data_IF_847118642662
#
_entry.id   IF_847118642662
#
_cell.length_a   1.000
_cell.length_b   1.000
_cell.length_c   1.000
_cell.angle_alpha   90.00
_cell.angle_beta   90.00
_cell.angle_gamma   90.00
#
_symmetry.space_group_name_H-M   'P 1'
#
loop_
_entity.id
_entity.type
_entity.pdbx_description
1 polymer ?
#
# COMPACT_ATOMS: atom_id res chain seq x y z
N UNK A 1 -18.91 -19.57 9.93
CA UNK A 1 -19.68 -19.94 11.13
C UNK A 1 -18.86 -20.79 11.52
N UNK A 2 -17.43 -20.61 12.53
CA UNK A 2 -17.11 -21.60 13.32
C UNK A 2 -17.89 -21.78 14.51
N UNK A 3 -18.22 -23.30 14.27
CA UNK A 3 -19.23 -23.69 15.53
C UNK A 3 -18.10 -23.92 16.64
N UNK A 4 -18.81 -22.74 17.82
CA UNK A 4 -18.01 -23.36 19.33
C UNK A 4 -18.12 -24.62 19.43
N UNK A 5 -17.14 -25.27 20.17
CA UNK A 5 -17.09 -26.82 20.44
C UNK A 5 -17.89 -26.95 21.46
N UNK A 6 -18.61 -28.03 22.10
CA UNK A 6 -19.20 -28.58 22.75
C UNK A 6 -18.61 -29.15 24.05
N UNK A 7 -18.43 -28.68 25.58
CA UNK A 7 -17.71 -29.02 26.24
C UNK A 7 -16.92 -30.43 26.19
N UNK A 8 -17.83 -31.60 25.78
CA UNK A 8 -17.28 -32.64 25.73
C UNK A 8 -16.86 -32.79 24.61
N UNK A 9 -16.27 -31.69 23.43
CA UNK A 9 -15.59 -32.13 22.36
C UNK A 9 -14.29 -31.83 22.52
N UNK A 10 -13.78 -30.77 23.68
CA UNK A 10 -12.76 -30.58 23.89
C UNK A 10 -11.47 -31.38 24.26
N UNK A 11 -11.86 -32.52 24.69
CA UNK A 11 -10.85 -33.40 25.02
C UNK A 11 -10.69 -35.04 23.58
N UNK A 12 -11.69 -34.28 22.62
CA UNK A 12 -11.56 -35.17 21.77
C UNK A 12 -10.50 -35.00 20.72
N UNK A 13 -9.80 -35.94 20.11
CA UNK A 13 -8.98 -35.65 19.50
C UNK A 13 -9.19 -34.52 18.45
N UNK A 14 -7.85 -33.47 17.89
CA UNK A 14 -8.34 -32.35 16.95
C UNK A 14 -8.16 -33.13 15.88
N UNK A 15 -8.87 -32.78 14.87
CA UNK A 15 -8.94 -33.18 13.65
C UNK A 15 -8.48 -31.21 13.01
N UNK A 16 -7.08 -31.72 12.66
CA UNK A 16 -6.46 -30.74 11.75
C UNK A 16 -6.66 -30.50 11.00
N UNK A 17 -6.98 -31.17 10.00
CA UNK A 17 -7.58 -31.03 8.45
C UNK A 17 -8.42 -29.53 8.01
N UNK A 18 -9.91 -29.32 9.20
CA UNK A 18 -10.16 -28.14 8.57
C UNK A 18 -9.48 -27.16 9.19
N UNK A 19 -8.53 -26.92 9.62
CA UNK A 19 -7.51 -25.58 10.19
C UNK A 19 -6.12 -25.28 9.21
N UNK A 20 -6.08 -26.20 8.00
CA UNK A 20 -5.30 -26.08 7.60
C UNK A 20 -5.48 -25.22 6.48
N UNK A 21 -4.74 -24.35 6.40
CA UNK A 21 -4.70 -23.03 5.42
C UNK A 21 -4.90 -23.54 4.39
N UNK A 22 -5.26 -23.77 2.90
CA UNK A 22 -5.58 -23.36 1.51
C UNK A 22 -4.42 -22.92 1.12
N UNK A 23 -3.63 -23.28 -0.33
CA UNK A 23 -2.86 -22.67 -0.65
C UNK A 23 -2.77 -21.24 -0.94
N UNK A 24 -4.31 -21.16 -1.41
CA UNK A 24 -4.33 -19.87 -1.43
C UNK A 24 -4.99 -18.82 -0.30
N UNK A 25 -4.51 -19.19 1.40
CA UNK A 25 -4.75 -18.54 2.03
C UNK A 25 -3.61 -18.34 2.85
N UNK A 26 -2.43 -19.58 2.93
CA UNK A 26 -0.93 -19.53 2.91
C UNK A 26 -0.02 -18.31 2.25
N UNK A 27 -1.11 -17.51 1.77
CA UNK A 27 -0.43 -16.27 1.44
C UNK A 27 0.08 -15.47 1.80
N UNK A 28 1.25 -15.33 2.91
CA UNK A 28 1.97 -14.09 3.51
C UNK A 28 2.34 -13.34 2.05
N UNK A 29 2.61 -12.05 2.72
CA UNK A 29 3.02 -11.26 2.35
C UNK A 29 4.48 -11.98 1.65
N UNK A 30 4.39 -11.15 0.53
CA UNK A 30 5.93 -12.00 -0.19
C UNK A 30 7.42 -10.87 0.14
N UNK A 31 8.72 -11.74 0.21
CA UNK A 31 9.20 -10.69 1.15
C UNK A 31 9.85 -9.35 0.15
N UNK A 32 9.10 -9.43 -1.47
CA UNK A 32 9.23 -8.31 -1.78
C UNK A 32 8.51 -7.50 -1.99
N UNK A 33 7.09 -7.86 -1.40
CA UNK A 33 6.14 -6.93 -1.14
C UNK A 33 6.46 -6.20 0.43
N UNK A 34 6.61 -7.26 0.78
CA UNK A 34 6.97 -6.52 2.97
C UNK A 34 8.62 -5.31 2.39
N UNK A 35 9.10 -5.51 1.87
CA UNK A 35 10.04 -4.51 1.67
C UNK A 35 9.61 -3.03 1.06
N UNK A 36 9.01 -3.48 0.20
CA UNK A 36 8.35 -2.34 -0.79
C UNK A 36 7.15 -1.83 0.17
N UNK A 37 6.34 -2.05 0.81
CA UNK A 37 5.44 -1.58 1.84
C UNK A 37 6.25 -1.08 3.28
N UNK A 38 7.67 -1.22 3.72
CA UNK A 38 8.09 -1.24 4.68
C UNK A 38 8.67 0.39 4.02
N UNK A 39 9.74 0.58 2.91
CA UNK A 39 9.96 1.91 2.19
C UNK A 39 8.87 2.66 2.32
N UNK A 40 7.87 2.53 1.75
CA UNK A 40 6.84 3.12 1.50
C UNK A 40 6.34 4.18 2.71
N UNK A 41 5.96 2.95 3.87
CA UNK A 41 5.73 3.57 5.06
C UNK A 41 6.57 4.67 5.51
N UNK A 42 8.13 4.06 5.56
CA UNK A 42 8.90 5.07 6.12
C UNK A 42 9.04 6.81 5.24
N UNK A 43 8.76 6.47 3.88
CA UNK A 43 8.99 7.53 2.97
C UNK A 43 7.81 8.35 3.42
N UNK A 44 6.60 8.15 3.66
CA UNK A 44 5.80 8.82 3.56
C UNK A 44 5.83 9.52 5.00
N UNK A 45 5.79 8.92 5.67
CA UNK A 45 6.00 9.34 7.58
C UNK A 45 7.01 10.58 7.38
N UNK A 46 8.27 9.90 6.62
CA UNK A 46 9.43 11.46 6.28
C UNK A 46 8.85 12.35 5.46
N UNK A 47 8.22 12.47 4.44
CA UNK A 47 7.25 13.43 3.97
C UNK A 47 6.15 14.14 4.62
N UNK A 48 5.86 13.54 5.28
CA UNK A 48 4.92 13.76 6.57
C UNK A 48 5.39 15.24 7.13
N UNK A 49 6.54 14.43 7.83
CA UNK A 49 7.43 15.61 9.18
C UNK A 49 8.28 16.55 8.20
N UNK A 50 8.40 16.56 7.13
CA UNK A 50 9.14 17.70 6.25
C UNK A 50 8.18 18.29 5.88
N UNK A 51 7.18 17.94 5.70
CA UNK A 51 5.94 19.15 5.11
C UNK A 51 5.18 19.49 5.95
N UNK A 52 5.35 18.86 7.50
CA UNK A 52 4.85 19.91 8.69
C UNK A 52 2.93 19.39 8.51
N UNK A 53 2.58 18.45 8.04
CA UNK A 53 1.22 17.66 8.30
C UNK A 53 1.69 16.98 9.47
N UNK A 54 -0.19 17.53 9.78
CA UNK A 54 -0.44 18.06 11.32
C UNK A 54 -1.62 16.62 11.17
N UNK A 55 -2.07 15.53 12.05
CA UNK A 55 -3.16 15.39 12.13
C UNK A 55 -3.20 14.02 10.92
N UNK A 56 -2.03 13.65 10.45
CA UNK A 56 -1.99 12.60 9.26
C UNK A 56 -1.40 11.15 9.97
N UNK A 57 -1.81 10.08 9.02
CA UNK A 57 -1.38 8.47 10.02
C UNK A 57 -1.21 7.29 8.62
N UNK A 58 -0.25 7.37 8.51
CA UNK A 58 0.53 6.44 7.64
C UNK A 58 0.45 4.69 8.28
N UNK A 59 -0.69 4.28 7.45
CA UNK A 59 -1.11 2.77 8.04
C UNK A 59 -0.82 1.96 6.34
N UNK A 60 -0.76 0.32 7.12
CA UNK A 60 -1.28 -0.71 6.08
C UNK A 60 -1.99 -1.68 6.38
N UNK A 61 -2.56 -2.53 5.68
CA UNK A 61 -3.17 -4.04 6.05
C UNK A 61 -4.04 -3.83 7.04
N UNK A 62 -5.24 -2.72 7.00
CA UNK A 62 -6.47 -2.37 7.39
C UNK A 62 -7.10 -2.62 6.58
N UNK A 63 -8.73 -2.83 6.73
CA UNK A 63 -9.73 -3.02 6.09
C UNK A 63 -10.64 -1.77 6.04
N UNK A 64 -10.73 -1.18 4.93
CA UNK A 64 -11.79 0.26 4.85
C UNK A 64 -13.34 -0.82 4.46
N UNK A 65 -14.31 -0.58 4.99
CA UNK A 65 -15.72 -1.04 4.51
C UNK A 65 -16.55 0.21 4.51
N UNK A 66 -17.74 0.33 3.22
CA UNK A 66 -18.38 1.57 3.48
C UNK A 66 -19.85 1.23 2.60
N UNK A 67 -20.32 -0.17 3.21
CA UNK A 67 -21.32 -0.61 2.54
C UNK A 67 -22.06 -0.50 4.26
N UNK A 68 -23.01 -0.24 4.84
CA UNK A 68 -23.24 -0.64 6.48
C UNK A 68 -23.72 -1.98 6.28
N UNK A 69 -24.90 -2.33 5.40
CA UNK A 69 -25.62 -4.02 4.89
C UNK A 69 -24.46 -4.88 4.39
N UNK A 70 -23.16 -4.47 3.70
CA UNK A 70 -22.23 -5.51 3.27
C UNK A 70 -20.85 -5.10 4.11
N UNK A 71 -20.88 -5.56 5.36
CA UNK A 71 -19.43 -4.97 5.71
C UNK A 71 -18.23 -5.67 5.16
N UNK A 72 -18.83 -6.74 4.67
CA UNK A 72 -17.47 -7.41 4.32
C UNK A 72 -17.06 -7.47 2.70
N UNK A 73 -18.18 -6.35 2.08
CA UNK A 73 -17.51 -5.45 1.16
C UNK A 73 -16.41 -4.19 1.38
N UNK A 74 -14.75 -4.71 1.53
CA UNK A 74 -13.71 -3.89 1.87
C UNK A 74 -12.86 -4.41 1.13
N UNK A 75 -11.86 -3.58 1.22
CA UNK A 75 -10.17 -3.30 0.64
C UNK A 75 -9.67 -3.30 2.02
N UNK A 76 -8.02 -3.43 1.83
CA UNK A 76 -7.06 -3.54 2.63
C UNK A 76 -5.92 -2.75 1.88
N UNK A 77 -5.94 -1.91 1.97
CA UNK A 77 -4.70 -1.12 1.04
C UNK A 77 -3.59 -1.64 1.58
N UNK A 78 -2.38 -2.28 0.86
CA UNK A 78 -1.12 -2.10 1.64
C UNK A 78 -0.24 -0.87 1.97
N UNK A 79 -0.49 -0.03 1.49
CA UNK A 79 0.15 1.55 2.04
C UNK A 79 -1.18 2.48 1.92
N UNK A 80 -1.54 3.24 3.50
CA UNK A 80 -2.64 4.24 2.74
C UNK A 80 -2.16 5.26 3.55
N UNK A 81 -2.82 6.47 3.28
CA UNK A 81 -2.69 8.08 4.11
C UNK A 81 -4.04 8.61 4.19
N UNK A 82 -4.29 8.35 5.86
CA UNK A 82 -5.48 9.24 5.99
C UNK A 82 -5.11 10.41 7.04
N UNK A 83 -6.57 11.70 6.29
CA UNK A 83 -6.20 12.44 7.68
C UNK A 83 -7.21 12.31 8.34
N UNK A 84 -7.02 13.13 9.83
CA UNK A 84 -7.58 13.45 10.73
C UNK A 84 -7.98 12.25 11.07
N UNK A 85 -7.15 11.33 11.88
CA UNK A 85 -7.45 10.28 12.30
C UNK A 85 -8.01 10.44 13.71
N UNK A 86 -8.82 9.19 14.16
CA UNK A 86 -9.79 9.53 15.69
C UNK A 86 -8.61 9.52 16.83
N UNK A 87 -8.25 9.91 18.12
CA UNK A 87 -7.76 9.48 18.86
C UNK A 87 -7.28 8.39 19.00
N UNK A 88 -5.77 7.65 19.68
CA UNK A 88 -5.52 6.56 20.12
C UNK A 88 -6.64 6.06 21.21
N UNK A 89 -6.80 4.23 21.31
CA UNK A 89 -6.58 3.76 19.96
C UNK A 89 -7.87 3.54 18.71
N UNK A 90 -6.59 3.73 17.61
CA UNK A 90 -7.05 3.56 16.31
C UNK A 90 -8.46 2.12 15.91
N UNK A 91 -8.93 2.20 15.27
CA UNK A 91 -9.37 0.97 15.20
C UNK A 91 -9.61 0.27 14.34
N UNK A 92 -9.53 -1.30 14.21
CA UNK A 92 -9.59 -2.21 13.95
C UNK A 92 -9.64 -2.60 12.24
N UNK A 93 -10.72 -2.20 12.08
CA UNK A 93 -11.26 -1.41 10.74
C UNK A 93 -11.74 -0.27 10.61
N UNK A 94 -11.88 0.42 9.58
CA UNK A 94 -12.32 1.74 9.25
C UNK A 94 -13.34 1.20 8.57
N UNK A 95 -14.95 1.53 9.38
CA UNK A 95 -16.15 1.13 8.70
C UNK A 95 -16.63 2.68 8.51
N UNK A 96 -16.80 3.56 7.22
CA UNK A 96 -16.95 5.07 6.79
C UNK A 96 -18.26 5.33 7.27
N UNK A 97 -19.39 4.61 7.40
CA UNK A 97 -20.14 5.01 7.84
C UNK A 97 -20.42 5.59 9.47
N UNK A 98 -19.08 5.40 10.43
CA UNK A 98 -18.81 5.62 11.50
C UNK A 98 -18.18 6.91 11.84
N UNK A 99 -18.70 8.07 12.45
CA UNK A 99 -18.29 9.24 12.94
C UNK A 99 -16.80 9.38 13.27
N UNK A 100 -16.00 9.90 12.24
CA UNK A 100 -14.69 9.76 13.00
C UNK A 100 -13.74 9.08 12.00
N UNK A 101 -14.45 8.45 11.32
CA UNK A 101 -13.86 7.48 10.14
C UNK A 101 -13.80 7.81 8.59
N UNK A 102 -13.02 7.69 8.27
CA UNK A 102 -12.61 8.41 7.20
C UNK A 102 -12.04 7.58 5.79
N UNK A 103 -12.37 8.10 4.06
CA UNK A 103 -11.63 6.89 3.59
C UNK A 103 -9.84 7.51 3.08
N UNK A 104 -9.34 6.65 3.13
CA UNK A 104 -7.97 7.15 2.68
C UNK A 104 -8.02 7.96 1.34
N UNK A 105 -7.29 9.50 1.59
CA UNK A 105 -6.88 10.82 0.90
C UNK A 105 -6.31 9.41 0.05
N UNK A 106 -5.36 8.82 -0.32
CA UNK A 106 -4.00 7.95 -1.10
C UNK A 106 -4.37 6.15 -0.39
N UNK A 107 -4.28 5.84 -1.26
CA UNK A 107 -4.09 4.59 -1.68
C UNK A 107 -3.00 3.63 -2.00
N UNK A 108 -2.38 2.93 -1.68
CA UNK A 108 -1.47 2.10 -2.48
C UNK A 108 -1.48 0.58 -2.16
N UNK A 109 -1.44 0.22 -3.87
CA UNK A 109 -1.46 -1.53 -3.90
C UNK A 109 -0.10 -1.81 -4.84
N UNK A 110 0.71 -3.25 -4.10
CA UNK A 110 1.18 -3.43 -4.39
C UNK A 110 0.96 -5.17 -5.14
N UNK A 111 0.85 -5.00 -6.64
CA UNK A 111 0.49 -6.41 -7.12
C UNK A 111 1.49 -7.27 -6.29
N UNK A 112 0.27 -8.45 -5.94
CA UNK A 112 1.31 -9.58 -5.64
C UNK A 112 1.73 -10.44 -6.70
N UNK A 113 2.73 -10.95 -6.64
CA UNK A 113 3.23 -12.44 -7.99
C UNK A 113 2.92 -13.71 -6.85
N UNK A 114 1.95 -14.45 -7.65
CA UNK A 114 1.89 -15.70 -6.96
C UNK A 114 2.27 -16.43 -8.28
N UNK A 115 3.27 -17.15 -8.15
CA UNK A 115 3.27 -18.58 -9.37
C UNK A 115 2.40 -19.75 -9.59
N UNK A 116 1.80 -19.76 -8.58
CA UNK A 116 0.15 -20.69 -8.13
C UNK A 116 -0.91 -20.31 -9.03
N UNK A 117 -1.26 -18.84 -8.92
CA UNK A 117 -2.16 -17.98 -9.24
C UNK A 117 -1.71 -17.04 -10.37
N UNK A 118 -1.21 -16.93 -11.35
CA UNK A 118 -0.43 -16.39 -12.30
C UNK A 118 -2.00 -15.04 -12.35
N UNK A 119 -2.69 -14.93 -12.35
CA UNK A 119 -4.18 -14.17 -12.84
C UNK A 119 -4.57 -13.64 -11.41
N UNK A 120 -3.86 -13.21 -9.90
CA UNK A 120 -4.15 -12.67 -9.15
C UNK A 120 -3.83 -11.06 -9.33
N UNK A 121 -3.41 -10.69 -10.30
CA UNK A 121 -2.57 -9.13 -10.26
C UNK A 121 -4.11 -8.20 -11.31
N UNK A 122 -4.88 -8.98 -11.74
CA UNK A 122 -6.58 -8.75 -12.52
C UNK A 122 -7.25 -8.40 -11.24
N UNK A 123 -6.87 -8.66 -10.21
CA UNK A 123 -8.16 -7.76 -9.16
C UNK A 123 -7.14 -6.67 -8.14
N UNK A 124 -6.65 -6.48 -8.53
CA UNK A 124 -5.69 -5.05 -8.06
C UNK A 124 -6.16 -4.60 -9.93
N UNK A 125 -6.00 -4.49 -10.95
CA UNK A 125 -6.14 -4.19 -12.22
C UNK A 125 -7.19 -3.46 -12.37
N UNK A 126 -8.44 -4.96 -11.93
CA UNK A 126 -10.13 -4.57 -12.70
C UNK A 126 -11.13 -4.11 -11.46
N UNK A 127 -10.85 -4.52 -10.63
CA UNK A 127 -11.33 -4.41 -9.19
C UNK A 127 -11.21 -3.19 -7.99
N UNK A 128 -9.86 -3.17 -7.74
CA UNK A 128 -9.18 -1.94 -6.97
C UNK A 128 -9.81 -0.78 -7.43
N UNK A 129 -9.48 -0.30 -8.93
CA UNK A 129 -9.96 1.03 -8.90
C UNK A 129 -11.40 0.99 -8.80
N UNK A 130 -12.09 0.61 -9.15
CA UNK A 130 -13.79 0.42 -8.96
C UNK A 130 -13.79 0.60 -7.29
N UNK A 131 -13.20 -0.39 -6.43
CA UNK A 131 -13.80 -0.66 -4.97
C UNK A 131 -13.41 0.67 -4.28
N UNK A 132 -12.01 1.28 -4.73
CA UNK A 132 -11.57 2.68 -4.18
C UNK A 132 -12.23 4.22 -4.40
N UNK A 133 -12.93 4.23 -5.46
CA UNK A 133 -13.87 4.97 -6.74
C UNK A 133 -15.40 4.81 -5.68
N UNK A 134 -15.61 3.46 -5.51
CA UNK A 134 -17.13 3.76 -4.31
C UNK A 134 -16.70 3.78 -2.81
N UNK A 135 -15.37 3.48 -2.30
CA UNK A 135 -14.77 4.08 -1.12
C UNK A 135 -14.79 5.57 -0.96
N UNK A 136 -14.64 6.15 -1.69
CA UNK A 136 -14.23 7.68 -2.11
C UNK A 136 -13.18 8.13 -1.55
N UNK A 137 -12.24 7.58 -1.69
CA UNK A 137 -10.17 7.59 -2.04
C UNK A 137 -10.38 8.97 -2.72
N UNK A 138 -9.53 9.55 -2.57
CA UNK A 138 -9.46 10.78 -3.58
C UNK A 138 -7.44 10.40 -4.68
N UNK A 139 -7.07 9.39 -4.21
CA UNK A 139 -5.57 8.71 -4.91
C UNK A 139 -5.71 7.49 -4.59
N UNK A 140 -5.43 6.58 -5.98
CA UNK A 140 -5.05 5.03 -6.04
C UNK A 140 -3.62 5.08 -6.92
N UNK A 141 -2.74 4.23 -6.10
CA UNK A 141 -1.67 3.69 -6.75
C UNK A 141 -1.25 2.34 -6.75
N UNK A 142 -1.71 2.16 -8.05
CA UNK A 142 -1.06 0.17 -8.51
C UNK A 142 0.35 0.51 -8.63
N UNK A 143 0.88 -0.33 -7.77
CA UNK A 143 2.70 -0.81 -8.37
C UNK A 143 2.72 -1.95 -8.62
N UNK A 144 3.44 -2.80 -9.95
CA UNK A 144 3.64 -3.54 -10.12
C UNK A 144 4.77 -4.05 -10.32
N UNK A 145 5.52 -4.42 -9.77
CA UNK A 145 6.99 -4.75 -9.23
C UNK A 145 7.21 -5.49 -10.84
N UNK A 146 6.76 -6.81 -10.78
CA UNK A 146 6.99 -7.73 -11.73
C UNK A 146 6.88 -7.17 -13.34
N UNK A 147 6.15 -6.35 -13.59
CA UNK A 147 6.13 -5.35 -14.82
C UNK A 147 7.04 -4.19 -14.82
N UNK A 148 7.06 -3.88 -13.65
CA UNK A 148 8.13 -2.60 -13.83
C UNK A 148 10.15 -3.07 -13.71
N UNK A 149 9.90 -4.63 -13.23
CA UNK A 149 11.33 -5.35 -13.54
C UNK A 149 11.43 -6.19 -14.72
N UNK A 150 10.42 -6.05 -15.67
CA UNK A 150 10.58 -6.79 -17.09
C UNK A 150 10.05 -8.05 -17.16
N UNK A 151 9.93 -9.00 -15.85
CA UNK A 151 9.67 -9.89 -15.34
C UNK A 151 7.87 -10.48 -15.71
N UNK A 152 6.49 -9.66 -15.99
CA UNK A 152 5.66 -10.02 -15.70
C UNK A 152 5.43 -10.54 -17.06
N UNK A 153 4.02 -10.88 -17.23
CA UNK A 153 3.52 -12.31 -18.34
C UNK A 153 2.32 -11.84 -18.71
N UNK A 154 1.72 -11.00 -19.80
CA UNK A 154 0.49 -10.47 -20.31
C UNK A 154 0.91 -9.21 -21.13
N UNK A 155 0.32 -8.87 -21.91
CA UNK A 155 0.51 -7.63 -22.48
C UNK A 155 -0.31 -6.22 -21.94
N UNK A 156 -1.01 -6.49 -20.93
CA UNK A 156 -1.49 -5.66 -20.46
C UNK A 156 -0.98 -4.87 -18.96
N UNK A 157 0.21 -5.78 -18.82
CA UNK A 157 0.61 -5.05 -17.66
C UNK A 157 1.30 -3.78 -17.52
N UNK A 158 1.38 -2.96 -16.26
CA UNK A 158 2.24 -1.62 -16.39
C UNK A 158 2.73 -1.57 -14.91
N UNK A 159 4.25 -0.76 -14.89
CA UNK A 159 5.14 -1.02 -13.68
C UNK A 159 3.85 0.19 -12.75
N UNK A 160 3.31 1.07 -13.04
CA UNK A 160 2.87 2.15 -12.39
C UNK A 160 1.49 2.10 -13.16
N UNK A 161 0.59 2.34 -12.53
CA UNK A 161 -1.13 3.18 -12.37
C UNK A 161 -1.38 4.06 -11.46
N UNK A 162 -1.84 4.80 -11.56
CA UNK A 162 -2.36 6.49 -10.69
C UNK A 162 -3.64 6.61 -10.91
N UNK A 163 -4.27 6.60 -10.42
CA UNK A 163 -6.22 7.22 -10.51
C UNK A 163 -6.33 8.21 -9.32
N UNK A 164 -7.11 9.05 -9.76
CA UNK A 164 -7.37 10.22 -9.55
C UNK A 164 -8.84 10.51 -9.31
N UNK A 165 -9.43 11.35 -8.22
CA UNK A 165 -10.62 11.82 -8.44
C UNK A 165 -10.32 13.01 -9.22
N UNK A 166 -11.87 13.23 -9.70
CA UNK A 166 -12.11 14.20 -10.28
C UNK A 166 -12.73 15.39 -9.57
N UNK A 167 -12.69 16.90 -9.65
CA UNK A 167 -14.21 17.96 -9.19
C UNK A 167 -15.26 17.49 -9.73
N UNK A 168 -15.70 16.75 -10.50
CA UNK A 168 -16.88 16.12 -10.98
C UNK A 168 -17.10 14.41 -10.27
N UNK A 169 -16.17 14.34 -9.81
CA UNK A 169 -16.54 13.37 -8.65
C UNK A 169 -15.84 11.82 -9.63
N UNK A 170 -15.75 12.19 -10.84
CA UNK A 170 -14.94 10.59 -11.47
C UNK A 170 -13.65 10.14 -11.50
N UNK A 171 -13.38 8.82 -11.44
CA UNK A 171 -12.43 8.42 -10.87
C UNK A 171 -11.64 7.83 -12.17
N UNK A 172 -10.81 8.74 -12.39
CA UNK A 172 -9.98 8.27 -13.34
C UNK A 172 -8.70 8.12 -13.36
N UNK A 173 -8.38 6.79 -14.32
CA UNK A 173 -6.22 7.01 -14.76
C UNK A 173 -6.36 7.94 -15.41
N UNK A 174 -5.18 8.64 -14.78
CA UNK A 174 -3.87 9.86 -15.04
C UNK A 174 -2.85 9.33 -15.61
N UNK A 175 -2.41 8.10 -15.20
CA UNK A 175 -0.79 7.54 -15.33
C UNK A 175 -1.24 6.18 -15.03
N UNK A 176 -0.18 5.29 -16.62
CA UNK A 176 -0.05 4.13 -16.63
C UNK A 176 1.10 4.34 -17.72
N UNK A 177 1.98 3.62 -16.96
CA UNK A 177 3.69 3.19 -17.65
C UNK A 177 4.64 2.99 -16.37
N UNK A 178 5.95 3.13 -16.61
CA UNK A 178 7.15 3.03 -15.55
C UNK A 178 7.37 4.51 -14.93
N UNK A 179 6.80 5.97 -14.85
CA UNK A 179 6.70 7.22 -14.22
C UNK A 179 7.99 7.89 -15.05
N UNK A 180 8.13 8.84 -13.98
CA UNK A 180 7.47 9.33 -12.57
C UNK A 180 6.35 9.68 -13.08
N UNK A 181 5.23 9.49 -11.95
CA UNK A 181 3.78 10.47 -12.02
C UNK A 181 3.75 11.28 -10.46
N UNK A 182 3.22 12.25 -11.29
CA UNK A 182 2.66 13.12 -9.86
C UNK A 182 2.17 12.63 -9.22
N UNK A 183 2.14 12.83 -8.00
CA UNK A 183 1.54 11.60 -6.81
C UNK A 183 1.04 13.22 -6.08
N UNK A 184 -0.56 13.45 -5.98
CA UNK A 184 -1.34 14.90 -5.95
C UNK A 184 -1.22 14.85 -4.97
N UNK A 185 -1.80 14.08 -3.91
CA UNK A 185 -2.48 13.96 -2.47
C UNK A 185 -1.02 13.69 -1.49
N UNK A 186 -0.07 13.51 -1.99
CA UNK A 186 1.62 13.69 -1.27
C UNK A 186 2.20 15.21 -2.06
N UNK A 187 1.78 15.39 -2.75
CA UNK A 187 2.51 16.75 -3.38
C UNK A 187 3.62 16.42 -3.39
N UNK A 188 4.29 14.96 -4.23
CA UNK A 188 5.58 14.89 -4.47
C UNK A 188 5.33 13.71 -6.24
N UNK A 189 6.02 13.07 -6.30
CA UNK A 189 6.18 12.24 -7.34
C UNK A 189 6.82 10.68 -6.93
N UNK A 190 5.96 9.95 -7.71
CA UNK A 190 5.85 8.58 -7.83
C UNK A 190 6.55 8.02 -8.46
N UNK A 191 8.02 7.26 -8.57
CA UNK A 191 9.25 7.01 -9.50
C UNK A 191 9.37 5.26 -9.07
N UNK A 192 9.64 4.79 -9.88
CA UNK A 192 10.20 3.11 -10.52
C UNK A 192 11.86 3.19 -10.45
N UNK A 193 12.31 2.58 -9.24
CA UNK A 193 13.61 2.56 -9.26
C UNK A 193 14.34 1.15 -9.23
N UNK A 194 15.43 1.08 -10.08
CA UNK A 194 15.63 -0.62 -10.09
C UNK A 194 16.87 -0.79 -9.44
N UNK A 195 16.97 -1.86 -8.49
CA UNK A 195 17.81 -2.51 -7.27
C UNK A 195 18.67 -3.79 -7.81
N UNK A 196 19.18 -3.70 -9.25
CA UNK A 196 19.39 -4.88 -10.00
C UNK A 196 18.27 -5.50 -10.59
N UNK A 197 17.93 -6.82 -10.39
CA UNK A 197 16.86 -7.61 -11.09
C UNK A 197 15.51 -7.17 -10.04
N UNK A 198 15.57 -6.19 -9.04
CA UNK A 198 13.95 -5.82 -8.38
C UNK A 198 13.96 -4.21 -8.81
N UNK A 199 12.15 -4.51 -8.58
CA UNK A 199 11.72 -2.60 -9.25
C UNK A 199 11.10 -2.10 -7.38
N UNK A 200 11.49 -0.88 -7.29
CA UNK A 200 10.75 -0.52 -6.50
C UNK A 200 10.00 0.60 -6.48
N UNK A 201 8.70 1.22 -5.98
CA UNK A 201 8.56 2.24 -5.68
C UNK A 201 8.79 3.30 -4.62
N UNK A 202 9.30 4.49 -5.39
CA UNK A 202 10.05 5.21 -4.49
C UNK A 202 8.94 6.60 -5.05
N UNK A 203 9.13 7.38 -3.69
CA UNK A 203 8.87 9.18 -3.91
C UNK A 203 9.84 9.98 -3.95
N UNK A 204 9.74 10.42 -4.97
CA UNK A 204 11.03 11.92 -5.05
C UNK A 204 9.66 13.25 -4.65
N UNK A 205 11.09 14.40 -4.85
CA UNK A 205 10.62 15.42 -4.86
C UNK A 205 9.94 16.39 -5.57
N UNK A 206 11.48 15.91 -7.16
CA UNK A 206 11.24 16.74 -8.13
C UNK A 206 10.35 15.90 -9.29
N UNK A 207 10.02 16.18 -10.44
CA UNK A 207 9.37 15.80 -11.41
C UNK A 207 10.22 14.93 -12.12
N UNK A 208 11.52 14.90 -12.08
CA UNK A 208 12.59 13.65 -12.93
C UNK A 208 12.64 12.40 -12.01
N UNK A 209 11.52 12.44 -11.18
CA UNK A 209 12.14 11.03 -10.06
C UNK A 209 13.28 10.87 -9.52
N UNK A 210 14.46 11.78 -9.15
CA UNK A 210 15.68 12.43 -9.04
C UNK A 210 16.21 12.24 -7.92
N UNK A 211 15.50 13.17 -7.05
CA UNK A 211 15.37 13.71 -5.44
C UNK A 211 14.50 12.65 -4.61
N UNK A 212 14.95 11.42 -4.51
CA UNK A 212 14.32 10.42 -3.49
C UNK A 212 14.12 10.80 -2.02
N UNK A 213 13.22 11.15 -1.67
CA UNK A 213 13.19 10.79 -0.36
C UNK A 213 13.33 9.26 0.50
N UNK A 214 14.25 10.35 1.22
CA UNK A 214 15.30 8.78 1.90
C UNK A 214 14.25 8.24 2.86
N UNK A 215 14.41 6.60 3.00
CA UNK A 215 13.79 6.31 4.43
C UNK A 215 14.42 6.90 5.64
N UNK A 216 13.88 6.15 6.77
CA UNK A 216 14.73 6.33 7.86
C UNK A 216 16.00 6.16 8.04
N UNK A 217 16.08 4.57 7.49
CA UNK A 217 17.32 4.08 7.39
C UNK A 217 18.93 4.98 6.87
N UNK A 218 17.88 4.84 5.79
CA UNK A 218 19.15 6.08 4.84
C UNK A 218 19.24 7.77 5.17
N UNK A 219 18.04 7.69 6.08
CA UNK A 219 18.78 9.56 6.56
C UNK A 219 19.93 9.27 7.43
N UNK A 220 19.46 8.51 8.75
CA UNK A 220 20.58 7.88 8.97
C UNK A 220 22.68 7.27 8.87
N UNK A 221 22.41 6.60 7.94
CA UNK A 221 23.78 6.21 7.20
C UNK A 221 24.00 7.81 6.52
N UNK A 222 23.45 8.31 5.63
CA UNK A 222 23.60 9.68 5.13
C UNK A 222 24.04 10.79 5.78
N UNK A 223 23.71 11.34 7.30
CA UNK A 223 23.80 11.80 8.13
C UNK A 223 25.05 10.78 8.74
N UNK A 224 25.51 10.04 9.37
CA UNK A 224 26.65 8.98 9.69
C UNK A 224 27.93 9.25 8.67
N UNK A 225 27.92 9.67 7.45
CA UNK A 225 28.59 10.00 6.66
C UNK A 225 28.57 11.38 6.42
N UNK A 226 28.42 12.28 7.04
CA UNK A 226 28.37 13.41 7.19
C UNK A 226 28.90 14.15 7.85
N UNK A 227 29.26 13.41 9.18
CA UNK A 227 29.65 13.48 10.47
C UNK A 227 30.70 12.62 10.49
N UNK A 228 31.20 11.88 9.64
CA UNK A 228 32.48 11.09 9.44
C UNK A 228 33.40 11.93 8.55
N UNK A 229 32.62 12.37 7.57
CA UNK A 229 33.74 13.64 6.66
C UNK A 229 33.76 15.25 7.39
N UNK A 230 33.28 15.49 8.33
CA UNK A 230 33.74 16.56 8.37
C UNK A 230 34.55 16.21 10.09
N UNK A 231 34.68 15.27 10.13
CA UNK A 231 35.43 14.85 11.21
C UNK A 231 36.65 14.39 11.21
N UNK A 232 37.34 14.28 9.04
CA UNK A 232 38.20 14.03 9.09
C UNK A 232 38.81 15.43 8.59
N UNK A 233 38.33 16.26 8.47
CA UNK A 233 38.29 17.49 7.72
C UNK A 233 38.67 18.78 8.96
N UNK A 234 38.64 18.40 10.11
CA UNK A 234 39.96 18.90 11.34
C UNK A 234 40.89 18.15 11.92
#
# INVERSE_FOLDING_TARGET
>A
MVRDPRPDEIDAPIDWAPWYLGAEEDMGEGNEQAQIIEILKSVLKQLAAERGWRNVYVGADQFFAWIPEEPLVRVSPDVYLLDDPPPPPLPASWQIWRQGHRPPRLAIEVVSCDEDHPERWRKDYDEAPQKYAQLGTRELVIFDPEAAAGRARGEQRTALQVYRRQADGAFVRVHAGAGPSEGREIGAWLTVVHEGPVARLRIARDAAGTDLVRTAEEEVEALRAEIKRLGETT
#
